data_IF_638060245136
#
_entry.id   IF_638060245136
#
_cell.length_a   1.000
_cell.length_b   1.000
_cell.length_c   1.000
_cell.angle_alpha   90.00
_cell.angle_beta   90.00
_cell.angle_gamma   90.00
#
_symmetry.space_group_name_H-M   'P 1'
#
loop_
_entity.id
_entity.type
_entity.pdbx_description
1 polymer ?
#
# COMPACT_ATOMS: atom_id res chain seq x y z
N UNK A 1 -38.85 25.20 76.38
CA UNK A 1 -38.40 26.43 75.88
C UNK A 1 -37.13 26.15 75.35
N UNK A 2 -36.79 26.20 74.13
CA UNK A 2 -35.39 26.16 73.47
C UNK A 2 -34.78 24.19 73.33
N UNK A 3 -35.37 23.99 71.78
CA UNK A 3 -34.63 23.57 70.85
C UNK A 3 -35.33 23.24 69.50
N UNK A 4 -35.29 24.60 68.64
CA UNK A 4 -35.80 25.00 67.17
C UNK A 4 -34.09 25.51 66.99
N UNK A 5 -33.62 25.25 65.59
CA UNK A 5 -32.43 25.22 64.93
C UNK A 5 -31.28 24.40 65.02
N UNK A 6 -30.80 23.75 64.12
CA UNK A 6 -29.78 23.80 63.02
C UNK A 6 -30.55 22.18 62.36
N UNK A 7 -31.19 22.50 61.08
CA UNK A 7 -31.35 21.65 60.14
C UNK A 7 -31.27 22.70 58.35
N UNK A 8 -30.31 23.22 58.17
CA UNK A 8 -29.91 24.02 56.90
C UNK A 8 -28.69 24.56 56.96
N UNK A 9 -27.59 23.38 56.66
CA UNK A 9 -26.64 23.96 55.80
C UNK A 9 -25.54 22.81 55.95
N UNK A 10 -25.87 22.28 53.83
CA UNK A 10 -24.98 21.56 53.58
C UNK A 10 -25.03 20.79 52.52
N UNK A 11 -25.98 21.65 51.62
CA UNK A 11 -26.00 21.63 50.31
C UNK A 11 -25.86 22.49 49.34
N UNK A 12 -24.42 23.13 48.96
CA UNK A 12 -23.92 23.75 48.39
C UNK A 12 -22.63 24.08 48.55
N UNK A 13 -21.46 23.62 47.21
CA UNK A 13 -20.60 23.88 47.24
C UNK A 13 -20.18 22.32 46.14
N UNK A 14 -20.79 22.35 45.22
CA UNK A 14 -19.99 21.21 44.68
C UNK A 14 -20.20 22.07 42.89
N UNK A 15 -20.20 23.09 42.27
CA UNK A 15 -19.69 24.10 41.38
C UNK A 15 -18.38 24.08 41.20
N UNK A 16 -17.63 23.67 39.92
CA UNK A 16 -16.91 24.12 39.30
C UNK A 16 -15.84 23.47 38.85
N UNK A 17 -15.66 22.20 38.77
CA UNK A 17 -14.88 21.12 38.19
C UNK A 17 -15.34 21.46 36.73
N UNK A 18 -14.91 22.17 35.77
CA UNK A 18 -14.85 21.36 34.52
C UNK A 18 -13.19 20.98 34.38
N UNK A 19 -13.80 19.48 34.63
CA UNK A 19 -13.24 18.79 33.66
C UNK A 19 -13.00 18.69 32.11
N UNK A 20 -11.89 19.79 31.75
CA UNK A 20 -11.56 19.37 30.55
C UNK A 20 -11.05 18.12 30.06
N UNK A 21 -11.87 17.42 29.26
CA UNK A 21 -11.36 16.27 28.72
C UNK A 21 -10.56 16.34 27.82
N UNK A 22 -9.37 15.93 27.70
CA UNK A 22 -8.58 15.99 26.73
C UNK A 22 -9.06 15.48 25.08
N UNK A 23 -8.61 16.62 24.27
CA UNK A 23 -8.92 15.97 23.11
C UNK A 23 -8.35 14.39 22.82
N UNK A 24 -8.81 13.83 21.69
CA UNK A 24 -8.35 12.14 20.88
C UNK A 24 -8.50 11.39 22.06
N UNK A 25 -9.30 11.54 23.23
CA UNK A 25 -9.47 10.72 24.61
C UNK A 25 -10.03 9.60 24.13
N UNK A 26 -11.37 9.32 23.17
CA UNK A 26 -12.27 9.12 22.78
C UNK A 26 -12.54 9.02 21.29
N UNK A 27 -12.39 7.28 21.08
CA UNK A 27 -12.74 7.39 19.84
C UNK A 27 -13.81 7.58 19.35
N UNK A 28 -14.33 7.60 17.88
CA UNK A 28 -15.84 7.81 17.20
C UNK A 28 -15.16 7.38 15.84
N UNK A 29 -16.92 7.02 15.85
CA UNK A 29 -17.07 6.36 14.47
C UNK A 29 -18.24 7.71 13.48
N UNK A 30 -18.78 7.91 14.40
CA UNK A 30 -19.77 9.34 14.27
C UNK A 30 -20.06 10.50 15.23
N UNK A 31 -20.32 11.56 14.63
CA UNK A 31 -20.64 12.51 15.56
C UNK A 31 -21.61 12.51 16.72
N UNK A 32 -22.07 11.60 16.94
CA UNK A 32 -22.73 10.67 18.12
C UNK A 32 -22.23 10.40 19.37
N UNK A 33 -20.90 9.44 18.72
CA UNK A 33 -20.29 8.75 20.01
C UNK A 33 -19.18 9.92 20.77
N UNK A 34 -19.59 11.28 20.33
CA UNK A 34 -18.42 12.11 20.90
C UNK A 34 -19.06 12.69 22.55
N UNK A 35 -18.81 13.00 23.34
CA UNK A 35 -19.15 13.82 24.74
C UNK A 35 -19.67 15.29 24.55
N UNK A 36 -20.96 15.45 25.05
CA UNK A 36 -21.53 16.90 24.52
C UNK A 36 -20.76 17.99 24.47
N UNK A 37 -20.23 18.75 23.87
CA UNK A 37 -19.35 19.95 23.48
C UNK A 37 -17.76 19.83 22.65
N UNK A 38 -18.05 17.86 22.06
CA UNK A 38 -17.03 17.15 21.53
C UNK A 38 -17.70 16.72 20.32
N UNK A 39 -16.55 16.69 18.96
CA UNK A 39 -16.85 16.62 17.77
C UNK A 39 -15.92 15.53 17.49
N UNK A 40 -16.32 14.63 16.21
CA UNK A 40 -16.19 13.40 15.74
C UNK A 40 -14.93 14.30 14.45
N UNK A 41 -13.69 13.80 14.81
CA UNK A 41 -12.36 14.25 13.43
C UNK A 41 -12.45 12.75 12.58
N UNK A 42 -12.90 13.03 11.40
CA UNK A 42 -12.96 11.71 10.33
C UNK A 42 -11.48 10.87 10.27
N UNK A 43 -10.59 12.44 10.42
CA UNK A 43 -9.12 12.13 10.42
C UNK A 43 -7.87 11.12 11.21
N UNK A 44 -8.84 10.81 12.19
CA UNK A 44 -7.98 9.88 12.79
C UNK A 44 -9.20 9.33 14.01
N UNK A 45 -10.36 9.41 13.85
CA UNK A 45 -11.71 8.62 14.19
C UNK A 45 -11.68 8.68 15.80
N UNK A 46 -11.52 9.97 16.33
CA UNK A 46 -11.40 10.55 17.92
C UNK A 46 -12.07 12.05 18.00
N UNK A 47 -12.95 12.33 19.53
CA UNK A 47 -13.51 13.01 19.87
C UNK A 47 -12.50 14.48 20.28
N UNK A 48 -12.84 15.71 19.74
CA UNK A 48 -12.54 16.66 19.89
C UNK A 48 -13.10 17.76 20.45
N UNK A 49 -12.46 18.89 21.75
CA UNK A 49 -13.62 20.13 21.76
C UNK A 49 -13.71 20.69 21.12
N UNK A 50 -13.41 20.89 19.97
CA UNK A 50 -13.51 21.74 18.60
C UNK A 50 -13.78 20.85 17.79
N UNK A 51 -14.15 21.50 16.23
CA UNK A 51 -15.02 20.92 14.94
C UNK A 51 -13.21 20.50 14.38
N UNK A 52 -13.58 19.31 13.45
CA UNK A 52 -11.96 19.04 12.99
C UNK A 52 -12.40 20.44 11.63
N UNK A 53 -11.06 20.82 11.88
CA UNK A 53 -10.22 21.43 10.91
C UNK A 53 -10.81 20.95 9.40
N UNK A 54 -11.46 21.96 8.43
CA UNK A 54 -11.85 20.91 7.52
C UNK A 54 -10.09 20.37 6.74
N UNK A 55 -10.28 18.87 6.27
CA UNK A 55 -9.27 18.87 5.80
C UNK A 55 -8.82 19.54 4.23
N UNK A 56 -7.43 20.37 4.84
CA UNK A 56 -7.15 21.12 3.34
C UNK A 56 -6.37 20.19 2.67
N UNK A 57 -6.63 20.24 1.53
CA UNK A 57 -5.68 19.04 0.60
C UNK A 57 -4.35 19.60 0.44
N UNK A 58 -3.58 18.70 0.70
CA UNK A 58 -1.86 19.27 0.53
C UNK A 58 -1.85 19.80 -0.76
N UNK A 59 -0.70 20.61 -0.89
CA UNK A 59 -0.71 21.40 -2.45
C UNK A 59 0.53 20.41 -2.83
N UNK A 60 0.81 20.51 -4.36
CA UNK A 60 1.74 19.62 -4.78
C UNK A 60 3.09 19.85 -4.14
N UNK A 61 3.46 21.36 -3.44
CA UNK A 61 4.41 21.91 -3.00
C UNK A 61 5.02 20.68 -1.74
N UNK A 62 3.63 20.68 -0.92
CA UNK A 62 3.63 19.96 0.10
C UNK A 62 3.77 18.51 0.01
N UNK A 63 2.91 17.71 -0.43
CA UNK A 63 3.13 16.29 -1.19
C UNK A 63 4.61 15.77 -1.71
N UNK A 64 5.59 16.66 -2.67
CA UNK A 64 6.43 16.86 -3.29
C UNK A 64 7.78 16.43 -2.19
N UNK A 65 7.96 17.99 -1.40
CA UNK A 65 8.64 17.95 -0.08
C UNK A 65 8.59 16.51 1.04
N UNK A 66 7.62 16.22 1.48
CA UNK A 66 7.54 14.69 1.72
C UNK A 66 8.43 14.09 1.19
N UNK A 67 7.72 13.41 0.42
CA UNK A 67 8.29 12.59 -0.68
C UNK A 67 10.35 12.41 -1.05
N UNK A 68 10.46 14.00 -0.70
CA UNK A 68 12.08 14.20 -1.19
C UNK A 68 12.20 14.22 0.28
N UNK A 69 11.44 14.39 1.58
CA UNK A 69 12.29 14.39 3.03
C UNK A 69 13.13 12.72 2.80
N UNK A 70 11.84 11.74 2.41
CA UNK A 70 12.12 10.54 2.35
C UNK A 70 13.41 9.63 1.12
N UNK A 71 14.19 10.87 0.58
CA UNK A 71 14.96 10.65 -0.35
C UNK A 71 14.28 9.78 -1.95
N UNK A 72 13.15 9.97 -2.19
CA UNK A 72 12.10 9.62 -3.43
C UNK A 72 11.64 11.34 -4.33
N UNK A 73 12.19 11.13 -5.02
CA UNK A 73 12.21 12.27 -6.18
C UNK A 73 10.95 12.14 -7.02
N UNK A 74 10.26 13.22 -7.23
CA UNK A 74 8.52 13.50 -7.58
C UNK A 74 8.82 14.78 -8.51
N UNK A 75 8.20 14.59 -10.12
CA UNK A 75 8.84 15.70 -10.58
C UNK A 75 6.95 15.96 -11.51
N UNK A 76 6.30 14.87 -11.73
CA UNK A 76 5.17 14.81 -11.93
C UNK A 76 4.12 13.53 -11.47
N UNK A 77 2.77 13.87 -11.97
CA UNK A 77 1.66 12.32 -12.18
C UNK A 77 0.71 12.66 -10.77
N UNK A 78 -0.13 11.71 -10.84
CA UNK A 78 -1.41 12.15 -9.63
C UNK A 78 -0.59 11.27 -8.18
N UNK A 79 -0.88 12.43 -7.50
CA UNK A 79 -0.10 12.13 -5.87
C UNK A 79 -1.57 11.90 -4.89
N UNK A 80 -1.63 10.87 -3.97
CA UNK A 80 -2.59 11.09 -2.63
C UNK A 80 -2.13 12.45 -2.36
N UNK A 81 -3.48 13.55 -2.05
CA UNK A 81 -3.59 14.76 -1.48
C UNK A 81 -3.56 14.63 -0.07
N UNK A 82 -3.49 13.93 0.71
CA UNK A 82 -3.45 13.88 2.16
C UNK A 82 -5.19 13.73 2.62
N UNK A 83 -6.14 14.01 2.15
CA UNK A 83 -7.38 14.06 2.29
C UNK A 83 -8.14 13.15 1.33
N UNK A 84 -8.13 12.06 1.09
CA UNK A 84 -8.66 10.89 0.22
C UNK A 84 -8.65 11.14 -0.89
N UNK A 85 -8.38 12.58 -1.49
CA UNK A 85 -8.60 12.93 -2.85
C UNK A 85 -7.07 12.47 -3.50
N UNK A 86 -6.52 12.93 -5.24
CA UNK A 86 -5.83 12.83 -5.47
C UNK A 86 -5.76 14.17 -6.32
N UNK A 87 -4.14 14.87 -6.12
CA UNK A 87 -3.91 16.03 -6.92
C UNK A 87 -2.86 15.62 -7.82
N UNK A 88 -3.37 16.28 -9.35
CA UNK A 88 -2.05 16.34 -10.01
C UNK A 88 -1.15 17.05 -9.76
N UNK A 89 0.31 16.78 -9.83
CA UNK A 89 1.73 17.59 -9.69
C UNK A 89 2.35 17.63 -10.51
N UNK A 90 3.42 18.48 -10.54
CA UNK A 90 4.05 18.66 -11.48
C UNK A 90 3.47 18.61 -13.18
N UNK A 91 4.53 18.93 -14.26
CA UNK A 91 4.52 18.89 -15.53
C UNK A 91 5.47 18.57 -16.30
N UNK A 92 5.36 17.56 -16.92
CA UNK A 92 6.87 17.26 -17.62
C UNK A 92 7.03 18.43 -18.67
N UNK A 93 8.60 18.57 -19.02
CA UNK A 93 9.11 18.91 -19.99
C UNK A 93 8.56 19.20 -21.45
N UNK A 94 8.52 19.75 -22.35
CA UNK A 94 7.81 19.91 -23.50
C UNK A 94 8.81 18.05 -24.19
N UNK A 95 8.14 17.49 -24.76
CA UNK A 95 8.62 16.23 -25.54
C UNK A 95 9.24 14.94 -24.35
N UNK A 96 8.91 15.36 -22.79
CA UNK A 96 8.54 14.73 -21.93
C UNK A 96 6.91 14.08 -21.60
N UNK A 97 7.42 12.47 -21.02
CA UNK A 97 6.28 12.03 -20.86
C UNK A 97 6.29 11.83 -18.99
N UNK A 98 5.02 11.62 -17.98
CA UNK A 98 5.07 11.26 -16.77
C UNK A 98 5.23 9.80 -16.97
N UNK A 99 6.04 9.14 -15.81
CA UNK A 99 6.48 7.69 -15.91
C UNK A 99 6.82 6.96 -16.37
N UNK A 100 7.56 8.09 -17.76
CA UNK A 100 8.58 7.05 -18.75
C UNK A 100 9.66 6.26 -18.90
N UNK A 101 10.06 5.28 -19.09
CA UNK A 101 10.37 4.03 -19.17
C UNK A 101 10.62 3.40 -17.27
N UNK A 102 9.06 3.23 -17.13
CA UNK A 102 8.76 2.71 -15.89
C UNK A 102 9.17 3.33 -14.64
N UNK A 103 9.71 4.84 -14.40
CA UNK A 103 10.28 5.14 -13.52
C UNK A 103 8.88 6.01 -13.26
N UNK A 104 8.38 5.60 -12.57
CA UNK A 104 6.70 6.71 -11.68
C UNK A 104 7.04 7.80 -10.77
N UNK A 105 6.46 8.76 -11.07
CA UNK A 105 6.26 9.86 -11.08
C UNK A 105 7.66 10.57 -11.72
N UNK A 106 8.26 10.55 -11.99
CA UNK A 106 9.82 10.90 -12.72
C UNK A 106 8.93 11.49 -14.37
N UNK A 107 9.78 12.59 -14.82
CA UNK A 107 9.79 12.86 -16.38
C UNK A 107 10.48 12.60 -17.17
N UNK A 108 10.62 11.34 -17.77
CA UNK A 108 11.13 10.76 -18.99
C UNK A 108 10.63 11.41 -20.35
N UNK A 109 11.34 10.33 -21.70
CA UNK A 109 10.76 10.32 -22.40
C UNK A 109 10.47 9.15 -22.91
N UNK A 110 9.62 8.88 -23.81
CA UNK A 110 9.36 7.84 -24.86
C UNK A 110 10.95 7.30 -25.48
N UNK A 111 11.07 6.13 -25.81
CA UNK A 111 12.25 5.80 -26.46
C UNK A 111 12.74 5.69 -27.83
N UNK A 112 13.58 7.22 -27.88
CA UNK A 112 13.35 6.77 -29.62
C UNK A 112 14.39 5.31 -30.05
N UNK A 113 13.75 4.85 -30.51
CA UNK A 113 13.76 3.25 -31.49
C UNK A 113 14.40 4.23 -33.30
N UNK A 114 14.95 3.14 -33.84
CA UNK A 114 15.14 3.31 -35.58
C UNK A 114 13.76 3.49 -35.92
N UNK A 115 12.89 3.04 -35.72
CA UNK A 115 11.33 3.10 -36.20
C UNK A 115 10.59 4.24 -35.63
N UNK A 116 10.98 4.84 -34.82
CA UNK A 116 10.05 6.20 -34.49
C UNK A 116 11.13 7.38 -34.32
N UNK A 117 12.26 7.33 -34.79
CA UNK A 117 13.35 8.65 -34.65
C UNK A 117 12.86 9.42 -36.33
N UNK A 118 11.93 10.46 -35.97
CA UNK A 118 11.75 11.31 -36.67
C UNK A 118 10.64 10.94 -38.37
N UNK A 119 11.15 10.65 -38.94
CA UNK A 119 10.16 9.79 -39.88
C UNK A 119 10.54 8.14 -40.29
N UNK A 120 11.35 7.67 -39.12
CA UNK A 120 12.34 6.13 -38.98
C UNK A 120 13.89 6.69 -39.79
N UNK A 121 14.58 6.06 -38.91
CA UNK A 121 16.23 6.02 -38.92
C UNK A 121 16.55 5.17 -39.87
N UNK A 122 16.93 5.18 -41.15
CA UNK A 122 17.29 4.23 -41.68
C UNK A 122 19.38 3.86 -41.47
N UNK A 123 20.08 4.88 -41.77
CA UNK A 123 21.30 4.53 -40.63
C UNK A 123 21.63 5.65 -39.66
N UNK A 124 22.96 5.44 -39.74
CA UNK A 124 23.26 6.47 -38.55
C UNK A 124 22.63 6.03 -37.34
N UNK A 125 23.66 6.79 -35.99
CA UNK A 125 23.11 6.66 -34.69
C UNK A 125 22.29 8.14 -34.42
N UNK A 126 21.33 7.44 -33.41
CA UNK A 126 20.20 8.59 -33.03
C UNK A 126 20.70 7.82 -31.76
N UNK A 127 20.13 9.62 -30.64
CA UNK A 127 20.20 9.46 -29.43
C UNK A 127 18.81 8.52 -28.64
N UNK A 128 18.87 7.65 -27.90
CA UNK A 128 17.90 6.99 -27.43
C UNK A 128 17.14 7.45 -26.36
N UNK A 129 18.22 8.37 -25.06
CA UNK A 129 17.78 9.13 -24.48
C UNK A 129 17.44 10.73 -24.63
N UNK A 130 16.21 11.28 -24.05
CA UNK A 130 15.67 12.65 -24.32
C UNK A 130 16.66 13.10 -22.97
N UNK A 131 17.98 13.97 -23.35
CA UNK A 131 18.62 14.47 -22.26
C UNK A 131 20.16 14.09 -21.99
N UNK A 132 20.46 12.63 -21.99
CA UNK A 132 21.67 11.95 -21.85
C UNK A 132 22.22 11.96 -22.57
N UNK A 133 23.49 12.51 -22.58
CA UNK A 133 24.73 12.14 -23.36
C UNK A 133 25.28 10.42 -23.70
N UNK A 134 24.66 9.87 -23.32
CA UNK A 134 25.44 8.16 -23.49
C UNK A 134 24.50 7.32 -24.16
N UNK A 135 23.28 7.17 -24.02
CA UNK A 135 22.78 6.29 -25.23
C UNK A 135 22.43 6.15 -26.21
N UNK A 136 23.25 5.80 -27.61
CA UNK A 136 22.52 6.01 -28.86
C UNK A 136 22.27 4.91 -29.38
N UNK A 137 21.59 4.59 -30.20
CA UNK A 137 21.59 3.45 -30.94
C UNK A 137 22.03 3.55 -32.65
N UNK A 138 22.62 2.52 -32.72
CA UNK A 138 22.98 2.64 -34.04
C UNK A 138 22.00 2.15 -35.15
N UNK A 139 21.32 2.81 -35.52
CA UNK A 139 20.41 2.08 -36.90
C UNK A 139 20.76 1.75 -38.40
N UNK A 140 22.20 1.49 -38.40
CA UNK A 140 23.00 0.71 -39.43
C UNK A 140 23.62 1.72 -40.48
N UNK A 141 24.49 1.24 -41.68
CA UNK A 141 24.42 2.12 -42.46
C UNK A 141 23.87 2.15 -44.41
N UNK A 142 24.30 3.25 -44.36
CA UNK A 142 23.41 2.97 -46.12
C UNK A 142 24.23 2.06 -46.58
N UNK A 143 23.95 1.41 -47.52
CA UNK A 143 24.10 0.16 -48.84
C UNK A 143 24.52 1.46 -50.33
N UNK A 144 25.43 0.46 -51.05
CA UNK A 144 25.58 0.89 -52.14
C UNK A 144 26.42 2.23 -51.91
N UNK A 145 26.10 2.64 -53.10
CA UNK A 145 26.54 4.34 -53.31
C UNK A 145 26.25 5.46 -52.25
N UNK A 146 25.03 5.01 -51.38
CA UNK A 146 23.95 5.93 -51.12
C UNK A 146 24.74 6.74 -49.84
N UNK A 147 24.82 7.68 -48.93
CA UNK A 147 25.00 8.17 -48.27
C UNK A 147 24.37 8.64 -46.86
N UNK A 148 24.53 8.50 -45.64
CA UNK A 148 23.85 8.51 -44.57
C UNK A 148 23.34 10.49 -44.23
N UNK A 149 22.60 10.77 -45.01
CA UNK A 149 22.52 11.84 -44.70
C UNK A 149 20.91 12.61 -43.69
N UNK A 150 21.01 13.02 -42.63
CA UNK A 150 19.80 13.34 -41.39
C UNK A 150 19.17 11.91 -41.49
N UNK A 151 19.78 10.94 -40.98
CA UNK A 151 19.41 9.26 -40.62
C UNK A 151 18.39 8.93 -41.82
N UNK A 152 18.24 9.28 -42.72
CA UNK A 152 18.43 9.01 -43.84
C UNK A 152 18.90 8.44 -45.00
N UNK A 153 19.26 7.29 -46.22
CA UNK A 153 19.68 6.81 -46.97
C UNK A 153 19.52 7.15 -47.95
N UNK A 154 20.25 8.56 -48.44
CA UNK A 154 20.22 9.25 -49.97
C UNK A 154 20.91 8.56 -50.88
N UNK A 155 20.57 9.04 -52.00
CA UNK A 155 21.45 8.83 -53.07
C UNK A 155 22.16 10.14 -53.86
N UNK A 156 23.86 10.77 -53.41
CA UNK A 156 23.97 11.87 -53.84
C UNK A 156 23.78 12.33 -55.01
N UNK A 157 23.97 13.64 -55.19
CA UNK A 157 23.49 14.07 -56.60
C UNK A 157 24.50 14.01 -57.58
N UNK A 158 24.09 13.33 -58.50
CA UNK A 158 25.09 13.18 -59.89
C UNK A 158 25.02 11.64 -59.78
N UNK A 159 25.01 10.49 -58.60
CA UNK A 159 25.41 9.82 -58.47
C UNK A 159 23.90 8.44 -59.08
N UNK A 160 23.74 8.00 -59.98
CA UNK A 160 22.91 7.08 -60.51
C UNK A 160 22.89 5.52 -59.50
N UNK A 161 22.17 5.64 -57.95
CA UNK A 161 22.23 4.49 -56.96
C UNK A 161 21.63 3.50 -57.41
N UNK A 162 21.04 4.02 -58.82
CA UNK A 162 19.86 2.35 -59.25
C UNK A 162 20.76 1.74 -60.45
N UNK A 163 22.03 2.35 -60.93
CA UNK A 163 22.90 1.68 -62.09
C UNK A 163 23.59 0.82 -61.56
N UNK A 164 23.22 -0.06 -61.37
CA UNK A 164 24.42 -1.44 -61.09
C UNK A 164 23.89 -3.10 -61.14
N UNK A 165 22.49 -2.88 -60.51
CA UNK A 165 21.95 -4.11 -60.79
C UNK A 165 21.27 -4.01 -62.40
N UNK A 166 21.64 -4.77 -63.20
CA UNK A 166 20.53 -5.66 -64.55
C UNK A 166 19.37 -6.37 -64.05
N UNK A 167 19.93 -7.53 -63.94
CA UNK A 167 18.73 -8.02 -63.01
C UNK A 167 19.28 -8.52 -61.60
N UNK A 168 18.37 -8.66 -60.37
CA UNK A 168 18.40 -9.36 -59.19
C UNK A 168 18.65 -10.52 -59.24
N UNK A 169 19.39 -11.54 -58.62
CA UNK A 169 18.98 -12.90 -58.58
C UNK A 169 17.80 -13.04 -57.62
N UNK A 170 16.90 -14.24 -58.35
CA UNK A 170 15.97 -14.26 -57.38
C UNK A 170 15.88 -14.36 -55.74
N UNK A 171 14.68 -13.47 -55.45
CA UNK A 171 14.47 -13.17 -53.75
C UNK A 171 15.49 -11.91 -53.46
N UNK A 172 16.53 -11.23 -54.56
CA UNK A 172 17.08 -10.11 -54.00
C UNK A 172 16.61 -8.59 -54.82
N UNK A 173 16.12 -7.85 -53.66
CA UNK A 173 16.16 -6.78 -54.28
C UNK A 173 17.30 -5.40 -54.89
N UNK A 174 16.86 -4.81 -55.63
CA UNK A 174 17.97 -3.74 -56.11
C UNK A 174 17.86 -2.64 -54.81
N UNK A 175 18.72 -2.11 -54.38
CA UNK A 175 19.14 -1.32 -53.54
C UNK A 175 20.55 -0.74 -53.53
N UNK A 176 20.30 0.86 -54.28
CA UNK A 176 21.71 1.38 -54.12
C UNK A 176 22.65 0.70 -54.92
N UNK A 177 22.23 -0.17 -56.09
CA UNK A 177 22.77 -0.49 -57.53
C UNK A 177 23.53 -1.19 -56.87
N UNK A 178 23.33 -2.50 -55.90
CA UNK A 178 23.51 -3.24 -55.63
C UNK A 178 22.65 -4.61 -55.17
N UNK A 179 22.61 -5.70 -56.17
CA UNK A 179 21.70 -6.38 -55.42
C UNK A 179 21.70 -6.75 -53.73
N UNK A 180 20.29 -6.75 -53.13
CA UNK A 180 20.21 -6.74 -51.68
C UNK A 180 19.44 -8.55 -51.57
N UNK A 181 19.89 -9.02 -50.72
CA UNK A 181 19.44 -9.99 -49.99
C UNK A 181 18.33 -9.31 -48.98
N UNK A 182 16.79 -9.63 -49.00
CA UNK A 182 16.44 -9.21 -47.85
C UNK A 182 16.99 -10.39 -46.89
N UNK A 183 17.25 -9.83 -44.96
CA UNK A 183 17.33 -10.47 -44.15
C UNK A 183 15.67 -10.10 -43.40
N UNK A 184 15.17 -11.40 -43.82
CA UNK A 184 14.37 -11.79 -42.62
C UNK A 184 14.29 -11.72 -41.18
N UNK A 185 14.24 -10.53 -40.64
CA UNK A 185 14.06 -10.57 -38.61
C UNK A 185 13.34 -11.72 -38.13
N UNK A 186 12.56 -12.18 -38.76
CA UNK A 186 11.22 -13.37 -38.62
C UNK A 186 12.07 -14.38 -38.14
N UNK A 187 13.33 -14.95 -38.43
CA UNK A 187 14.25 -15.71 -37.96
C UNK A 187 14.27 -15.78 -36.38
N UNK A 188 14.52 -14.38 -36.37
CA UNK A 188 14.82 -14.83 -34.45
C UNK A 188 13.82 -13.65 -33.54
N UNK A 189 12.61 -13.11 -34.27
CA UNK A 189 11.60 -12.36 -34.21
C UNK A 189 10.35 -13.23 -34.44
N UNK A 190 9.43 -13.09 -33.29
CA UNK A 190 7.90 -14.38 -33.75
C UNK A 190 6.69 -14.10 -34.08
N UNK A 191 7.07 -12.52 -33.84
CA UNK A 191 6.03 -11.24 -34.36
C UNK A 191 6.32 -9.98 -34.77
N UNK A 192 6.05 -9.34 -35.31
CA UNK A 192 6.37 -7.84 -35.59
C UNK A 192 5.77 -6.97 -34.98
N UNK A 193 5.55 -5.68 -34.75
CA UNK A 193 5.07 -4.58 -34.44
C UNK A 193 4.33 -3.79 -35.09
N UNK A 194 3.34 -3.13 -35.36
CA UNK A 194 2.66 -2.01 -35.95
C UNK A 194 3.47 -1.78 -37.09
N UNK A 195 3.51 -2.07 -38.25
CA UNK A 195 4.58 -0.97 -39.63
C UNK A 195 5.61 -1.97 -39.67
N UNK A 196 5.92 -3.43 -39.30
CA UNK A 196 6.37 -4.15 -39.56
C UNK A 196 8.05 -3.74 -39.35
N UNK A 197 9.29 -5.17 -39.18
CA UNK A 197 10.66 -4.88 -38.89
C UNK A 197 11.06 -4.13 -40.25
N UNK A 198 12.61 -4.11 -40.34
CA UNK A 198 13.49 -3.75 -41.08
C UNK A 198 13.94 -4.62 -41.75
N UNK A 199 13.86 -5.10 -43.26
CA UNK A 199 14.49 -6.30 -43.67
C UNK A 199 16.06 -5.93 -44.03
N UNK A 200 16.48 -5.39 -43.69
CA UNK A 200 17.91 -4.60 -44.49
C UNK A 200 17.94 -4.22 -45.90
N UNK A 201 17.31 -3.93 -46.33
CA UNK A 201 17.05 -4.28 -47.45
C UNK A 201 16.20 -2.60 -47.64
N UNK A 202 15.64 -2.18 -46.64
CA UNK A 202 15.11 -0.66 -46.58
C UNK A 202 13.54 -0.87 -47.40
N UNK A 203 13.13 -2.28 -47.03
CA UNK A 203 11.85 -3.11 -46.75
C UNK A 203 11.60 -3.35 -45.71
N UNK A 204 10.46 -3.32 -45.16
CA UNK A 204 9.81 -3.44 -43.78
C UNK A 204 9.57 -5.29 -44.15
N UNK A 205 9.39 -6.22 -43.19
CA UNK A 205 9.08 -7.23 -43.10
C UNK A 205 8.08 -7.51 -41.89
N UNK A 206 7.14 -7.92 -42.23
CA UNK A 206 6.38 -8.41 -41.55
C UNK A 206 6.62 -10.13 -40.96
N UNK A 207 6.32 -10.08 -39.71
CA UNK A 207 5.97 -11.55 -38.89
C UNK A 207 4.85 -11.75 -38.71
N UNK A 208 4.79 -13.20 -38.73
CA UNK A 208 3.45 -13.83 -38.71
C UNK A 208 2.78 -12.69 -37.20
N UNK A 209 1.50 -12.69 -37.15
CA UNK A 209 0.50 -12.25 -36.38
C UNK A 209 0.13 -13.06 -35.18
N UNK A 210 0.73 -12.74 -33.95
CA UNK A 210 0.68 -13.59 -32.81
C UNK A 210 -0.69 -14.43 -32.42
N UNK A 211 -1.06 -15.52 -31.66
CA UNK A 211 -2.48 -15.64 -31.87
C UNK A 211 -3.05 -14.80 -30.93
N UNK A 212 -4.95 -14.94 -31.46
CA UNK A 212 -5.82 -14.00 -30.62
C UNK A 212 -5.59 -13.54 -29.02
N UNK A 213 -5.12 -14.62 -28.27
CA UNK A 213 -4.39 -14.73 -26.93
C UNK A 213 -2.74 -13.94 -26.45
N UNK A 214 -2.43 -13.64 -27.64
CA UNK A 214 -1.22 -13.75 -27.48
C UNK A 214 -0.82 -11.61 -27.86
N UNK A 215 0.02 -11.20 -26.67
CA UNK A 215 0.33 -9.58 -27.49
C UNK A 215 2.08 -9.49 -28.07
N UNK A 216 2.01 -8.86 -29.13
CA UNK A 216 3.72 -8.69 -29.83
C UNK A 216 4.47 -7.77 -29.12
N UNK A 217 5.41 -8.02 -28.25
CA UNK A 217 5.99 -7.12 -27.20
C UNK A 217 7.62 -7.48 -27.64
N UNK A 218 8.27 -6.24 -27.23
CA UNK A 218 9.63 -5.91 -27.59
C UNK A 218 10.19 -6.37 -26.10
N UNK A 219 11.19 -7.83 -26.17
CA UNK A 219 11.76 -8.21 -24.72
C UNK A 219 13.14 -7.34 -24.37
N UNK A 220 13.92 -8.00 -23.60
CA UNK A 220 14.67 -7.39 -22.79
C UNK A 220 16.30 -7.71 -23.91
N UNK A 221 15.95 -9.08 -24.19
CA UNK A 221 16.69 -9.75 -25.85
C UNK A 221 17.01 -8.66 -26.82
N UNK A 222 15.84 -7.34 -26.61
CA UNK A 222 15.73 -6.75 -27.95
C UNK A 222 14.54 -7.58 -29.08
N UNK A 223 14.46 -8.21 -28.65
CA UNK A 223 13.59 -9.72 -29.97
C UNK A 223 11.98 -9.48 -29.85
N UNK A 224 11.30 -8.86 -30.71
CA UNK A 224 9.89 -9.34 -30.27
C UNK A 224 9.47 -10.65 -30.37
N UNK A 225 8.80 -11.04 -29.58
CA UNK A 225 7.97 -12.38 -28.86
C UNK A 225 6.45 -12.25 -28.59
N UNK A 226 6.15 -13.20 -28.93
CA UNK A 226 4.18 -13.56 -28.52
C UNK A 226 4.45 -14.17 -27.36
N UNK A 227 3.84 -13.27 -26.49
CA UNK A 227 4.23 -12.95 -25.05
C UNK A 227 2.07 -13.35 -24.70
N UNK A 228 1.49 -14.78 -24.36
CA UNK A 228 0.36 -14.76 -24.11
C UNK A 228 -0.28 -13.57 -22.99
N UNK A 229 -1.38 -13.59 -22.71
CA UNK A 229 -2.39 -12.61 -21.98
C UNK A 229 -1.27 -11.79 -20.89
N UNK A 230 -0.81 -10.53 -21.39
CA UNK A 230 -0.35 -9.35 -21.15
C UNK A 230 -1.00 -8.19 -19.80
N UNK A 231 -2.30 -9.10 -18.96
CA UNK A 231 -2.98 -9.16 -18.24
C UNK A 231 -2.86 -9.65 -16.96
N UNK A 232 -2.99 -8.57 -15.71
CA UNK A 232 -2.74 -8.41 -14.29
C UNK A 232 -2.91 -10.43 -13.62
N UNK A 233 -4.31 -10.80 -14.56
CA UNK A 233 -4.76 -11.80 -14.07
C UNK A 233 -3.68 -12.94 -14.46
N UNK A 234 -3.31 -12.94 -15.57
CA UNK A 234 -2.56 -13.64 -16.44
C UNK A 234 -1.40 -14.12 -15.87
N UNK A 235 -0.33 -13.01 -15.97
CA UNK A 235 0.80 -12.80 -15.02
C UNK A 235 0.69 -13.48 -13.30
N UNK A 236 -0.16 -13.74 -12.77
CA UNK A 236 -1.04 -13.82 -11.47
C UNK A 236 -0.94 -12.97 -10.18
N UNK A 237 -0.81 -11.59 -11.08
CA UNK A 237 -0.78 -10.76 -10.32
C UNK A 237 -1.92 -9.90 -9.97
N UNK A 238 -2.60 -10.11 -8.97
CA UNK A 238 -3.60 -9.65 -7.92
C UNK A 238 -4.42 -8.20 -7.55
N UNK A 239 -3.84 -7.63 -7.77
CA UNK A 239 -3.71 -5.98 -6.80
C UNK A 239 -1.78 -5.52 -7.20
N UNK A 240 -2.46 -3.86 -6.95
CA UNK A 240 -0.96 -2.77 -7.16
C UNK A 240 -0.60 -2.85 -8.26
N UNK A 241 0.90 -2.23 -8.65
CA UNK A 241 1.36 -2.38 -9.56
C UNK A 241 2.18 -3.36 -9.74
N UNK A 242 2.81 -3.83 -10.97
CA UNK A 242 3.52 -4.65 -11.68
C UNK A 242 4.13 -4.32 -12.29
N UNK A 243 4.93 -4.90 -13.19
CA UNK A 243 5.73 -5.45 -15.08
C UNK A 243 5.20 -5.91 -15.48
N UNK A 244 3.80 -5.91 -16.29
CA UNK A 244 3.21 -6.69 -17.23
C UNK A 244 4.11 -6.74 -18.27
N UNK A 245 4.70 -7.64 -19.17
CA UNK A 245 5.25 -7.56 -20.72
C UNK A 245 5.91 -6.42 -20.76
N UNK A 246 6.75 -5.85 -19.58
CA UNK A 246 7.57 -5.00 -19.71
C UNK A 246 6.82 -3.41 -19.52
N UNK A 247 5.91 -3.48 -19.47
CA UNK A 247 5.34 -2.81 -19.44
C UNK A 247 4.48 -2.18 -17.88
N UNK A 248 4.32 -0.91 -17.21
CA UNK A 248 3.80 -0.93 -15.68
C UNK A 248 2.61 -0.64 -16.21
N UNK A 249 1.47 -1.59 -15.61
CA UNK A 249 0.27 -2.33 -15.11
C UNK A 249 0.01 -1.99 -14.00
N UNK A 250 -1.36 -0.75 -13.58
CA UNK A 250 -1.85 -0.96 -12.54
C UNK A 250 -2.88 -1.86 -12.86
N UNK A 251 -2.88 -3.16 -11.38
CA UNK A 251 -3.46 -4.15 -11.41
C UNK A 251 -4.87 -4.00 -10.48
N UNK A 252 -5.14 -2.56 -9.98
CA UNK A 252 -6.51 -2.33 -8.96
C UNK A 252 -5.56 -2.65 -7.82
N UNK A 253 -7.45 -2.66 -6.74
CA UNK A 253 -7.11 -3.27 -5.20
C UNK A 253 -7.57 -4.44 -5.30
N UNK A 254 -7.53 -5.45 -3.68
CA UNK A 254 -8.12 -6.67 -3.85
C UNK A 254 -9.77 -6.29 -3.85
N UNK A 255 -10.24 -5.46 -3.29
CA UNK A 255 -11.50 -4.75 -3.70
C UNK A 255 -12.03 -5.31 -4.97
N UNK A 256 -11.16 -4.29 -5.89
CA UNK A 256 -11.54 -4.28 -6.95
C UNK A 256 -11.44 -5.41 -8.01
N UNK A 257 -10.56 -6.78 -7.63
CA UNK A 257 -10.55 -7.46 -8.25
C UNK A 257 -11.59 -8.94 -7.60
N UNK A 258 -11.95 -8.61 -6.65
CA UNK A 258 -13.62 -8.97 -5.87
C UNK A 258 -13.06 -9.80 -5.05
N UNK A 259 -12.09 -9.79 -4.34
CA UNK A 259 -11.61 -10.15 -2.93
C UNK A 259 -12.48 -9.36 -2.30
N UNK A 260 -13.04 -9.87 -0.78
CA UNK A 260 -13.45 -9.36 0.01
C UNK A 260 -13.01 -8.40 1.12
N UNK A 261 -13.19 -7.86 2.16
CA UNK A 261 -12.93 -6.65 3.29
C UNK A 261 -11.97 -7.48 4.23
N UNK A 262 -11.03 -6.53 4.46
CA UNK A 262 -9.70 -7.91 4.61
C UNK A 262 -8.44 -7.78 4.21
N UNK A 263 -8.32 -8.10 2.93
CA UNK A 263 -7.40 -8.60 1.93
C UNK A 263 -6.89 -7.41 1.65
N UNK A 264 -5.49 -7.11 1.48
CA UNK A 264 -4.49 -6.41 1.14
C UNK A 264 -3.32 -6.47 0.46
N UNK A 265 -3.22 -5.50 -0.64
CA UNK A 265 -2.06 -6.09 -1.20
C UNK A 265 -0.67 -5.94 -0.72
N UNK A 266 -0.34 -7.05 -0.96
CA UNK A 266 1.38 -7.73 -0.61
C UNK A 266 2.23 -8.32 -1.56
N UNK A 267 2.89 -7.57 -2.48
CA UNK A 267 3.71 -7.68 -3.55
C UNK A 267 3.27 -8.26 -4.93
N UNK A 268 2.09 -7.86 -4.78
CA UNK A 268 1.27 -8.08 -6.29
C UNK A 268 -0.14 -9.15 -6.09
N UNK A 269 0.00 -9.88 -4.63
CA UNK A 269 -0.72 -10.95 -3.96
C UNK A 269 -1.90 -10.18 -3.35
N UNK A 270 -3.06 -10.38 -3.37
CA UNK A 270 -4.34 -10.19 -1.95
C UNK A 270 -4.40 -11.13 -1.40
N UNK A 271 -3.18 -10.66 -0.03
CA UNK A 271 -3.06 -11.55 1.18
C UNK A 271 -4.06 -11.15 2.39
N UNK A 272 -4.38 -12.00 2.97
CA UNK A 272 -5.28 -11.57 4.44
C UNK A 272 -4.62 -11.21 5.29
N UNK A 273 -2.91 -11.78 5.69
CA UNK A 273 -2.40 -11.41 6.64
C UNK A 273 -2.48 -9.37 6.54
N UNK A 274 -2.21 -9.24 8.35
CA UNK A 274 -2.07 -7.89 8.40
C UNK A 274 -0.47 -7.81 9.13
N UNK A 275 -0.41 -6.52 9.62
CA UNK A 275 1.16 -6.01 9.69
C UNK A 275 1.64 -6.63 11.07
N UNK A 276 1.08 -7.32 11.49
CA UNK A 276 1.48 -7.76 13.00
C UNK A 276 1.51 -9.29 12.93
N UNK A 277 1.27 -9.91 11.74
CA UNK A 277 1.47 -11.47 11.47
C UNK A 277 2.98 -11.87 10.95
N UNK A 278 3.90 -12.68 12.15
CA UNK A 278 3.16 -13.83 12.72
C UNK A 278 2.96 -13.97 14.11
N UNK A 279 1.51 -13.59 14.12
CA UNK A 279 1.17 -12.74 16.03
C UNK A 279 0.29 -13.83 16.50
N UNK A 280 0.39 -15.58 15.63
CA UNK A 280 -0.27 -16.60 16.36
C UNK A 280 0.13 -17.11 17.81
N UNK A 281 1.33 -17.16 18.06
CA UNK A 281 1.50 -17.37 19.17
C UNK A 281 2.19 -16.78 20.53
N UNK A 282 2.31 -17.27 21.95
CA UNK A 282 2.78 -16.30 22.68
C UNK A 282 4.13 -15.78 22.55
N UNK A 283 5.05 -16.80 21.61
CA UNK A 283 6.45 -16.10 21.17
C UNK A 283 6.66 -15.20 20.34
N UNK A 284 5.62 -15.68 19.46
CA UNK A 284 5.91 -14.16 18.14
C UNK A 284 4.82 -12.79 18.66
N UNK A 285 4.29 -12.68 19.62
CA UNK A 285 3.13 -11.91 20.03
C UNK A 285 3.33 -10.29 19.03
N UNK A 286 2.75 -9.51 18.81
CA UNK A 286 2.91 -8.10 18.48
C UNK A 286 2.54 -7.46 19.24
N UNK A 287 3.70 -6.75 19.78
CA UNK A 287 3.97 -5.58 20.67
C UNK A 287 3.01 -4.15 19.76
N UNK A 288 2.06 -3.92 20.76
CA UNK A 288 1.26 -2.89 19.90
C UNK A 288 1.13 -1.38 20.98
N UNK A 289 1.70 -1.62 21.97
CA UNK A 289 1.88 -0.43 22.64
C UNK A 289 3.22 -0.80 23.57
N UNK A 290 4.52 0.32 23.35
CA UNK A 290 5.46 0.64 24.35
C UNK A 290 6.03 1.51 24.54
N UNK A 291 6.34 2.19 25.35
CA UNK A 291 7.01 3.81 25.93
C UNK A 291 6.00 4.78 26.17
N UNK A 292 5.99 6.17 25.69
CA UNK A 292 5.41 7.10 26.45
C UNK A 292 4.06 7.00 26.23
N UNK A 293 3.26 6.54 25.30
CA UNK A 293 2.10 6.54 24.55
C UNK A 293 1.22 6.25 25.76
N UNK A 294 1.37 4.73 26.57
CA UNK A 294 0.84 3.68 27.51
C UNK A 294 1.12 3.90 28.77
N UNK A 295 2.49 4.37 29.17
CA UNK A 295 2.83 4.86 30.43
C UNK A 295 1.73 6.21 31.17
N UNK A 296 0.97 5.49 31.25
CA UNK A 296 -0.05 6.38 31.84
C UNK A 296 -1.01 5.29 32.70
N UNK A 297 -2.14 6.17 34.37
CA UNK A 297 -2.95 5.29 34.71
C UNK A 297 -3.69 4.45 33.59
N UNK A 298 -4.51 5.86 32.96
CA UNK A 298 -5.40 5.49 31.73
C UNK A 298 -4.79 5.57 30.48
N UNK A 299 -5.33 5.32 29.49
CA UNK A 299 -4.90 4.70 27.82
C UNK A 299 -5.81 4.14 27.24
N UNK A 300 -5.67 4.53 25.92
CA UNK A 300 -6.39 3.45 25.00
C UNK A 300 -6.02 3.56 23.23
N UNK A 301 -5.99 2.20 23.39
CA UNK A 301 -5.13 1.59 21.83
C UNK A 301 -6.25 0.91 20.70
N UNK A 302 -6.15 1.52 19.61
CA UNK A 302 -6.81 0.50 18.77
C UNK A 302 -5.65 -0.15 17.51
N UNK A 303 -6.47 -1.57 17.46
CA UNK A 303 -5.38 -2.35 16.59
C UNK A 303 -6.19 -2.88 15.45
N UNK A 304 -6.22 -2.20 14.29
CA UNK A 304 -7.08 -2.66 12.70
C UNK A 304 -6.34 -4.44 12.30
N UNK A 305 -6.90 -4.81 12.52
CA UNK A 305 -6.32 -6.59 12.10
C UNK A 305 -7.03 -7.82 11.64
N UNK A 306 -6.48 -8.58 11.33
CA UNK A 306 -7.44 -9.85 10.33
C UNK A 306 -7.19 -11.62 10.79
N UNK A 307 -7.56 -12.32 11.01
CA UNK A 307 -7.97 -13.51 11.04
C UNK A 307 -7.56 -14.08 9.83
N UNK A 308 -6.52 -14.63 9.20
CA UNK A 308 -6.27 -15.52 7.81
C UNK A 308 -7.12 -16.61 8.03
N UNK A 309 -7.36 -17.60 8.81
CA UNK A 309 -7.81 -19.16 8.85
C UNK A 309 -8.45 -19.46 10.02
N UNK A 310 -9.87 -20.40 9.71
CA UNK A 310 -9.85 -21.21 10.42
C UNK A 310 -8.97 -21.50 11.89
N UNK A 311 -8.49 -20.68 12.92
CA UNK A 311 -8.08 -21.68 14.00
C UNK A 311 -6.62 -20.91 14.25
N UNK A 312 -7.05 -19.47 13.45
CA UNK A 312 -5.76 -18.42 13.85
C UNK A 312 -6.46 -17.75 15.32
N UNK A 313 -5.18 -17.57 15.56
CA UNK A 313 -5.41 -16.71 17.00
C UNK A 313 -4.05 -15.52 17.06
N UNK A 314 -4.55 -14.35 17.31
CA UNK A 314 -3.96 -13.06 17.15
C UNK A 314 -3.48 -12.86 18.35
N UNK A 315 -2.10 -12.84 19.02
CA UNK A 315 -1.78 -12.42 20.26
C UNK A 315 -1.47 -11.17 20.43
N UNK A 316 -1.38 -10.04 21.26
CA UNK A 316 -1.18 -8.96 21.40
C UNK A 316 -0.33 -8.85 23.06
N UNK A 317 0.25 -7.44 22.80
CA UNK A 317 1.27 -7.19 24.27
C UNK A 317 1.14 -5.43 23.80
N UNK A 318 1.13 -5.27 25.49
CA UNK A 318 1.36 -3.85 25.69
C UNK A 318 1.99 -3.52 27.02
N UNK A 319 2.96 -3.01 26.59
CA UNK A 319 3.76 -2.20 27.96
C UNK A 319 3.48 -1.28 28.44
N UNK A 320 2.87 -1.22 29.77
CA UNK A 320 1.64 -0.47 30.55
C UNK A 320 2.11 0.19 32.20
N UNK A 321 1.63 1.19 32.68
CA UNK A 321 1.94 1.78 33.95
C UNK A 321 1.42 0.61 34.49
N UNK A 322 1.95 -0.30 35.73
CA UNK A 322 0.84 -0.35 36.51
C UNK A 322 -0.08 0.67 37.63
N UNK A 323 -1.22 0.48 37.25
CA UNK A 323 -1.95 0.85 37.99
C UNK A 323 -3.32 0.33 38.37
N UNK A 324 -4.48 0.64 39.90
CA UNK A 324 -4.66 -0.02 40.51
C UNK A 324 -6.33 0.49 39.28
N UNK A 325 -6.24 -0.01 38.15
CA UNK A 325 -7.54 0.90 36.73
C UNK A 325 -7.82 -0.79 36.39
N UNK A 326 -9.13 -0.66 36.22
CA UNK A 326 -9.70 -2.14 35.48
C UNK A 326 -9.06 -1.86 33.65
N UNK A 327 -8.91 -2.79 33.06
CA UNK A 327 -8.45 -3.16 31.44
C UNK A 327 -9.75 -3.57 31.06
N UNK A 328 -10.22 -3.18 30.17
CA UNK A 328 -10.63 -3.23 29.44
C UNK A 328 -10.38 -3.80 27.52
N UNK A 329 -10.63 -5.11 26.79
CA UNK A 329 -10.56 -5.48 25.84
C UNK A 329 -11.94 -5.42 25.00
N UNK A 330 -11.73 -5.08 23.41
CA UNK A 330 -13.44 -4.83 22.80
C UNK A 330 -12.87 -5.21 21.57
N UNK A 331 -13.72 -5.70 21.01
CA UNK A 331 -14.08 -5.85 19.28
C UNK A 331 -14.89 -5.00 18.73
N UNK A 332 -13.84 -4.03 17.76
CA UNK A 332 -15.28 -2.86 17.05
C UNK A 332 -15.37 -3.57 15.56
N UNK A 333 -16.03 -3.22 14.94
CA UNK A 333 -15.68 -3.36 12.75
C UNK A 333 -16.01 -4.86 12.44
N UNK A 334 -15.85 -5.97 13.52
CA UNK A 334 -15.62 -7.12 12.71
C UNK A 334 -17.64 -7.77 12.70
N UNK A 335 -17.06 -8.45 11.50
CA UNK A 335 -18.24 -9.17 11.26
C UNK A 335 -18.29 -10.91 12.03
N UNK A 336 -17.56 -11.25 12.36
CA UNK A 336 -17.32 -12.46 13.01
C UNK A 336 -18.11 -12.50 14.68
N UNK A 337 -18.12 -13.72 14.57
CA UNK A 337 -17.74 -14.02 16.29
C UNK A 337 -16.55 -14.47 16.68
N UNK A 338 -16.03 -13.50 17.73
CA UNK A 338 -14.74 -13.04 18.30
C UNK A 338 -14.86 -14.58 19.85
N UNK A 339 -13.67 -14.56 20.12
CA UNK A 339 -13.30 -14.69 21.51
C UNK A 339 -12.16 -14.48 22.13
N UNK A 340 -12.58 -13.32 23.14
CA UNK A 340 -10.76 -12.39 23.57
C UNK A 340 -10.60 -13.11 24.64
N UNK A 341 -9.36 -13.02 25.03
CA UNK A 341 -8.53 -13.52 26.32
C UNK A 341 -8.10 -12.26 26.90
N UNK A 342 -8.00 -11.77 27.86
CA UNK A 342 -7.07 -10.66 28.11
C UNK A 342 -6.64 -11.07 29.57
N UNK A 343 -5.03 -10.74 29.93
CA UNK A 343 -4.53 -11.20 31.37
C UNK A 343 -3.86 -9.54 31.09
N UNK A 344 -3.28 -9.42 32.96
CA UNK A 344 -2.41 -8.70 33.17
C UNK A 344 -1.31 -9.65 33.95
N UNK A 345 0.21 -9.49 33.52
CA UNK A 345 1.62 -9.40 34.07
C UNK A 345 1.80 -8.16 35.07
N UNK A 346 1.87 -8.48 36.43
CA UNK A 346 2.42 -7.74 36.97
C UNK A 346 3.97 -7.29 36.68
N UNK A 347 4.75 -6.30 36.96
CA UNK A 347 6.07 -5.79 36.88
C UNK A 347 7.38 -6.83 37.28
N UNK A 348 6.99 -7.98 38.70
CA UNK A 348 7.69 -9.00 38.99
C UNK A 348 7.37 -10.54 38.16
N UNK A 349 6.87 -10.42 36.97
CA UNK A 349 6.31 -11.31 36.15
C UNK A 349 5.19 -12.57 37.00
N UNK A 350 4.53 -12.18 38.01
CA UNK A 350 3.15 -12.62 38.38
C UNK A 350 2.13 -12.57 37.72
N UNK A 351 1.06 -13.44 37.82
CA UNK A 351 -0.19 -13.12 37.21
C UNK A 351 -0.92 -11.82 37.91
N UNK A 352 -1.59 -11.13 37.85
CA UNK A 352 -1.92 -9.84 38.19
C UNK A 352 -3.24 -9.89 38.03
N UNK A 353 -4.39 -10.91 37.38
CA UNK A 353 -5.46 -11.05 36.98
C UNK A 353 -6.55 -11.38 38.89
N UNK A 354 -7.39 -10.68 39.06
CA UNK A 354 -7.99 -10.89 40.60
C UNK A 354 -9.22 -11.21 40.14
N UNK A 355 -9.67 -10.37 39.09
CA UNK A 355 -11.74 -10.61 38.95
C UNK A 355 -11.57 -10.03 37.73
N UNK A 356 -12.61 -11.11 36.96
CA UNK A 356 -12.98 -11.17 35.37
C UNK A 356 -14.23 -11.04 35.12
N UNK A 357 -14.47 -10.38 34.30
CA UNK A 357 -15.86 -9.69 33.84
C UNK A 357 -17.07 -11.45 33.64
N UNK A 358 -16.24 -12.15 32.86
CA UNK A 358 -17.04 -13.39 32.81
C UNK A 358 -16.29 -14.64 33.23
N UNK A 359 -15.35 -15.29 32.58
CA UNK A 359 -14.98 -16.57 33.10
C UNK A 359 -13.25 -17.00 32.79
N UNK A 360 -13.04 -17.22 33.43
CA UNK A 360 -11.19 -17.85 33.30
C UNK A 360 -11.02 -19.25 32.51
N UNK A 361 -9.75 -18.95 31.80
CA UNK A 361 -9.52 -20.01 30.95
C UNK A 361 -7.67 -19.91 31.29
N UNK A 362 -7.04 -21.21 31.05
CA UNK A 362 -5.64 -21.18 30.71
C UNK A 362 -4.88 -21.78 29.64
N UNK A 363 -4.44 -20.73 29.24
CA UNK A 363 -3.70 -20.83 27.62
C UNK A 363 -2.34 -21.07 28.16
N UNK A 364 -1.36 -22.27 28.41
CA UNK A 364 -0.25 -22.31 28.22
C UNK A 364 0.65 -21.69 30.12
N UNK A 365 -0.33 -22.25 31.32
CA UNK A 365 -0.21 -21.89 32.22
C UNK A 365 -0.28 -20.47 32.57
N UNK A 366 -1.00 -19.73 31.80
CA UNK A 366 -0.87 -18.30 31.77
C UNK A 366 -2.91 -18.56 31.98
N UNK A 367 -3.26 -17.88 33.24
CA UNK A 367 -5.01 -17.14 33.63
C UNK A 367 -5.32 -16.32 32.64
N UNK A 368 -6.24 -16.09 31.94
CA UNK A 368 -6.59 -15.43 31.32
C UNK A 368 -8.24 -15.21 31.40
N UNK A 369 -8.53 -14.25 31.63
CA UNK A 369 -10.24 -13.53 31.62
C UNK A 369 -10.47 -13.79 30.14
N UNK A 370 -11.53 -14.52 29.83
CA UNK A 370 -11.83 -14.82 28.51
C UNK A 370 -13.54 -14.81 28.22
N UNK A 371 -14.08 -13.95 27.24
CA UNK A 371 -15.43 -13.93 27.16
C UNK A 371 -15.81 -14.01 25.81
N UNK A 372 -16.64 -14.65 25.10
CA UNK A 372 -17.60 -15.06 23.74
C UNK A 372 -17.94 -13.74 23.14
N UNK A 373 -18.69 -12.69 23.59
CA UNK A 373 -19.11 -11.53 23.61
C UNK A 373 -18.36 -10.84 23.12
N UNK A 374 -16.98 -10.53 22.18
CA UNK A 374 -16.22 -9.52 21.98
C UNK A 374 -15.73 -8.33 22.95
N UNK A 375 -16.46 -8.76 24.24
CA UNK A 375 -16.45 -7.39 24.98
C UNK A 375 -15.60 -8.33 26.59
N UNK A 376 -14.37 -8.00 27.29
CA UNK A 376 -13.84 -8.48 28.40
C UNK A 376 -12.86 -7.30 29.10
N UNK A 377 -13.11 -7.65 30.52
CA UNK A 377 -12.54 -6.70 31.09
C UNK A 377 -11.94 -7.31 32.63
N UNK A 378 -10.69 -7.01 32.81
CA UNK A 378 -10.64 -7.02 34.42
C UNK A 378 -9.81 -6.14 35.64
N UNK A 379 -9.78 -7.03 36.34
CA UNK A 379 -9.21 -5.67 37.62
C UNK A 379 -7.74 -6.74 37.58
N UNK A 380 -6.94 -5.53 37.87
CA UNK A 380 -5.63 -5.76 38.16
C UNK A 380 -5.19 -5.73 39.72
N UNK A 381 -4.36 -6.38 40.21
CA UNK A 381 -3.75 -6.01 41.27
C UNK A 381 -2.10 -6.94 41.41
N UNK A 382 -1.17 -5.43 41.97
CA UNK A 382 0.40 -6.40 42.08
C UNK A 382 0.83 -6.02 43.73
N UNK A 383 0.54 -7.45 44.39
CA UNK A 383 0.73 -7.10 45.89
C UNK A 383 2.22 -6.14 46.39
N UNK A 384 3.04 -6.10 45.56
CA UNK A 384 4.31 -5.80 45.92
C UNK A 384 5.01 -4.54 44.78
N UNK A 385 4.34 -4.15 43.48
CA UNK A 385 4.55 -3.08 42.64
C UNK A 385 5.04 -2.39 43.44
N UNK A 386 6.37 -1.78 43.36
CA UNK A 386 6.18 -0.23 43.24
C UNK A 386 5.16 0.73 42.09
N UNK A 387 4.64 1.54 42.55
CA UNK A 387 3.64 2.24 41.51
C UNK A 387 4.47 3.19 40.95
N UNK A 388 4.42 3.15 39.42
CA UNK A 388 5.39 3.59 38.46
C UNK A 388 5.93 2.23 37.61
N UNK A 389 5.91 0.76 38.21
CA UNK A 389 6.83 0.26 37.49
C UNK A 389 5.75 -0.43 35.98
N UNK A 390 6.46 -0.90 34.84
CA UNK A 390 6.14 -1.45 34.00
C UNK A 390 4.98 -2.74 33.74
N UNK A 391 4.26 -3.26 33.53
CA UNK A 391 3.80 -4.43 33.34
C UNK A 391 2.94 -4.36 32.06
N UNK A 392 2.52 -6.25 31.81
CA UNK A 392 2.08 -6.64 30.56
C UNK A 392 0.76 -6.42 30.37
N UNK A 393 -0.10 -5.77 29.39
CA UNK A 393 -1.36 -6.72 29.26
C UNK A 393 -1.42 -7.45 28.12
N UNK A 394 -1.70 -8.60 28.64
CA UNK A 394 -1.85 -9.38 26.93
C UNK A 394 -3.29 -9.62 26.51
N UNK A 395 -3.32 -9.56 24.86
CA UNK A 395 -4.95 -10.02 24.78
C UNK A 395 -4.39 -10.88 23.62
N UNK A 396 -5.49 -11.47 23.51
CA UNK A 396 -5.28 -13.24 22.39
C UNK A 396 -6.95 -12.82 22.05
N UNK A 397 -7.37 -12.68 20.27
CA UNK A 397 -8.15 -12.74 19.78
C UNK A 397 -8.49 -14.11 19.21
N UNK A 398 -9.19 -15.00 18.79
CA UNK A 398 -9.74 -15.46 17.91
C UNK A 398 -10.91 -15.88 17.16
N UNK A 399 -11.08 -16.50 16.22
CA UNK A 399 -12.77 -16.38 15.98
C UNK A 399 -13.45 -17.72 16.62
N UNK A 400 -14.77 -17.34 16.47
CA UNK A 400 -15.55 -18.89 17.37
C UNK A 400 -16.32 -19.26 16.35
N UNK A 401 -16.68 -18.80 14.85
CA UNK A 401 -16.89 -19.26 13.70
C UNK A 401 -16.04 -18.30 12.92
N UNK A 402 -14.93 -19.05 11.61
CA UNK A 402 -15.06 -18.28 10.90
C UNK A 402 -15.40 -17.72 9.83
N UNK A 403 -16.07 -16.91 9.45
CA UNK A 403 -17.42 -16.65 9.02
C UNK A 403 -16.84 -16.34 7.44
N UNK A 404 -15.69 -16.04 6.85
CA UNK A 404 -15.14 -16.19 5.72
C UNK A 404 -13.29 -16.18 5.43
N UNK A 405 -12.82 -16.31 4.48
CA UNK A 405 -11.47 -16.81 3.85
C UNK A 405 -10.66 -15.31 4.97
N UNK A 406 -10.97 -14.31 4.71
CA UNK A 406 -10.61 -13.44 5.38
C UNK A 406 -11.18 -12.48 6.46
N UNK A 407 -11.47 -12.62 8.00
CA UNK A 407 -11.96 -11.91 8.81
C UNK A 407 -11.69 -11.03 9.57
N UNK A 408 -11.61 -9.70 8.56
CA UNK A 408 -11.11 -8.49 9.47
C UNK A 408 -11.92 -7.55 11.08
N UNK A 409 -10.96 -7.08 11.94
CA UNK A 409 -11.97 -7.12 13.27
C UNK A 409 -10.93 -5.88 13.39
N UNK A 410 -11.14 -4.85 13.92
CA UNK A 410 -10.72 -3.66 14.98
C UNK A 410 -10.57 -3.95 16.87
N UNK A 411 -9.88 -3.97 17.41
CA UNK A 411 -9.70 -4.31 18.40
C UNK A 411 -9.21 -3.54 19.37
N UNK A 412 -10.00 -2.59 19.87
CA UNK A 412 -9.91 -1.69 21.39
C UNK A 412 -9.24 -2.22 22.85
N UNK A 413 -8.40 -1.70 23.19
CA UNK A 413 -7.53 -1.85 24.76
C UNK A 413 -7.30 -0.94 25.33
N UNK A 414 -7.85 -0.95 26.76
CA UNK A 414 -7.88 0.61 27.83
C UNK A 414 -8.02 0.08 28.73
N UNK A 415 -7.64 1.35 29.42
CA UNK A 415 -7.29 0.79 31.09
C UNK A 415 -8.41 2.23 31.26
N UNK A 416 -8.93 1.86 32.59
CA UNK A 416 -10.35 3.12 32.79
C UNK A 416 -9.76 3.78 34.00
N UNK A 417 -10.50 4.77 34.43
CA UNK A 417 -10.17 6.01 35.22
C UNK A 417 -10.37 5.16 36.58
N UNK A 418 -10.71 4.17 37.05
CA UNK A 418 -11.36 3.67 38.04
C UNK A 418 -11.01 2.25 38.51
N UNK A 419 -11.06 1.45 39.63
CA UNK A 419 -10.46 -0.10 40.01
C UNK A 419 -11.88 -1.27 39.41
N UNK A 420 -12.71 -0.12 39.55
CA UNK A 420 -14.06 -1.42 39.55
C UNK A 420 -14.50 -1.49 37.65
N UNK A 421 -14.76 -3.28 37.48
CA UNK A 421 -14.90 -3.39 36.16
C UNK A 421 -15.98 -2.67 35.96
N UNK A 422 -16.08 -2.14 34.57
CA UNK A 422 -17.74 -1.90 33.81
C UNK A 422 -17.97 -3.36 33.51
N UNK A 423 -19.59 -3.01 33.83
CA UNK A 423 -20.46 -4.45 34.21
C UNK A 423 -21.18 -4.64 32.59
N UNK A 424 -21.12 -3.30 31.85
CA UNK A 424 -21.43 -3.60 30.50
C UNK A 424 -20.57 -2.89 29.06
N UNK A 425 -20.56 -3.33 28.06
CA UNK A 425 -19.49 -2.66 27.17
C UNK A 425 -19.55 -1.29 26.82
N UNK A 426 -18.32 -0.37 26.71
CA UNK A 426 -19.13 1.06 26.53
C UNK A 426 -18.86 1.36 25.18
N UNK A 427 -20.61 1.40 24.98
CA UNK A 427 -21.63 2.04 23.72
C UNK A 427 -21.06 1.31 22.30
#
# INVERSE_FOLDING_TARGET
>A
MKHLIVLSLGLLLLGGCNLAIPNGLFGCGQQSDCPSGYFCWSSDSRCYDAQEPGCEPKTCEQVIAEFASLGIPIECGSLPDGCEGSIECGNCPEGTECGANGQNFLCGCEELTCATAGTGAECGTIQTRCGGASAAIYCGECFGQQVCDNNKCVCPAGVNCNQGCGTCPEGQVCVAGACCAPTFPCSRNECSPPGGLDDGCGGKAQCPPCTDDEQCVLTEDLTFQCLGDCTCEAQGVECGSATICNQPTLCGTCQDNGFQDGFRCSSGNCVCDDVYEYNDTLENIAIVCGGLTCLQPAWGIEVPATLHHKGDIDYYALEVLDADTAIVAEIFEGSGQYTLHLTYICPDGRPGLVDCSESTDDLGGIEFCKSDGGFVALSRYCPASTASANGTVLVGVRSKEFAQDCDAYGLRIFATFGPSQPSEPPF
#
